data_IF_508473065263
#
_entry.id   IF_508473065263
#
_cell.length_a   1.000
_cell.length_b   1.000
_cell.length_c   1.000
_cell.angle_alpha   90.00
_cell.angle_beta   90.00
_cell.angle_gamma   90.00
#
_symmetry.space_group_name_H-M   'P 1'
#
loop_
_entity.id
_entity.type
_entity.pdbx_description
1 polymer ?
#
# COMPACT_ATOMS: atom_id res chain seq x y z
N UNK A 1 18.77 20.83 30.34
CA UNK A 1 18.08 19.85 30.95
C UNK A 1 16.71 18.89 30.58
N UNK A 2 16.57 18.05 29.93
CA UNK A 2 15.47 17.21 29.10
C UNK A 2 14.56 16.95 30.07
N UNK A 3 13.46 17.71 29.91
CA UNK A 3 12.40 17.46 30.96
C UNK A 3 11.78 15.69 30.94
N UNK A 4 11.69 15.00 31.58
CA UNK A 4 11.28 13.77 32.23
C UNK A 4 10.18 12.98 31.26
N UNK A 5 10.51 12.21 30.63
CA UNK A 5 9.63 11.62 29.52
C UNK A 5 8.41 10.96 30.00
N UNK A 6 7.19 10.89 29.39
CA UNK A 6 6.23 10.15 29.89
C UNK A 6 6.49 8.82 29.65
N UNK A 7 5.18 8.07 31.01
CA UNK A 7 5.66 6.67 30.57
C UNK A 7 4.83 5.89 29.09
N UNK A 8 4.02 7.10 28.20
CA UNK A 8 3.77 6.74 26.83
C UNK A 8 4.56 6.87 26.02
N UNK A 9 5.91 7.74 26.00
CA UNK A 9 6.91 8.14 25.28
C UNK A 9 7.94 6.68 25.34
N UNK A 10 8.32 6.24 26.17
CA UNK A 10 9.31 5.25 26.72
C UNK A 10 8.32 3.72 26.49
N UNK A 11 7.53 3.89 25.98
CA UNK A 11 6.49 2.65 25.80
C UNK A 11 6.52 2.67 24.38
N UNK A 12 6.29 4.00 23.46
CA UNK A 12 6.86 3.76 22.06
C UNK A 12 7.99 3.64 21.41
N UNK A 13 9.03 4.65 22.41
CA UNK A 13 10.29 4.15 21.93
C UNK A 13 10.58 2.99 21.85
N UNK A 14 10.33 1.83 22.98
CA UNK A 14 10.64 0.59 23.34
C UNK A 14 9.77 -0.44 21.78
N UNK A 15 9.05 0.05 21.74
CA UNK A 15 8.19 -0.22 20.24
C UNK A 15 9.07 -0.16 18.76
N UNK A 16 9.59 1.23 18.92
CA UNK A 16 10.61 1.61 17.88
C UNK A 16 11.87 0.86 17.79
N UNK A 17 11.98 0.45 19.08
CA UNK A 17 13.49 -0.06 18.96
C UNK A 17 13.40 -1.82 18.67
N UNK A 18 12.23 -2.60 19.13
CA UNK A 18 11.83 -3.98 19.05
C UNK A 18 11.97 -3.71 17.80
N UNK A 19 11.25 -2.92 16.78
CA UNK A 19 11.22 -2.83 15.27
C UNK A 19 11.82 -3.07 14.47
N UNK A 20 12.95 -2.03 14.84
CA UNK A 20 14.35 -2.01 14.33
C UNK A 20 15.32 -2.85 14.67
N UNK A 21 15.06 -3.72 15.84
CA UNK A 21 16.59 -5.11 16.13
C UNK A 21 15.71 -6.18 14.92
N UNK A 22 14.07 -6.16 14.93
CA UNK A 22 13.46 -6.89 14.37
C UNK A 22 13.92 -7.03 12.43
N UNK A 23 14.41 -5.71 11.69
CA UNK A 23 14.93 -5.46 10.68
C UNK A 23 16.68 -5.95 11.03
N UNK A 24 16.97 -6.03 11.75
CA UNK A 24 18.38 -6.17 12.20
C UNK A 24 18.61 -7.93 12.13
N UNK A 25 17.40 -8.54 12.60
CA UNK A 25 17.26 -9.88 12.87
C UNK A 25 17.08 -10.62 11.80
N UNK A 26 16.45 -9.85 10.41
CA UNK A 26 16.38 -10.00 9.02
C UNK A 26 17.67 -10.65 8.05
N UNK A 27 18.66 -10.64 9.06
CA UNK A 27 20.17 -11.10 8.18
C UNK A 27 20.39 -12.63 8.76
N UNK A 28 19.34 -12.94 8.42
CA UNK A 28 19.60 -14.57 8.68
C UNK A 28 18.92 -15.50 7.80
N UNK A 29 19.22 -15.96 6.07
CA UNK A 29 18.87 -16.75 5.36
C UNK A 29 17.59 -16.17 4.43
N UNK A 30 18.26 -15.00 3.71
CA UNK A 30 16.91 -14.12 2.38
C UNK A 30 16.22 -15.55 1.77
N UNK A 31 17.36 -16.38 1.26
CA UNK A 31 16.56 -17.68 0.13
C UNK A 31 15.47 -18.10 1.33
N UNK A 32 15.79 -18.54 2.35
CA UNK A 32 14.54 -19.39 3.02
C UNK A 32 13.33 -18.58 3.43
N UNK A 33 13.66 -17.06 3.92
CA UNK A 33 12.59 -16.20 4.28
C UNK A 33 11.59 -15.90 2.54
N UNK A 34 12.06 -15.53 1.66
CA UNK A 34 11.81 -15.57 0.12
C UNK A 34 10.64 -16.81 0.13
N UNK A 35 11.05 -18.04 -0.13
CA UNK A 35 10.86 -19.02 -0.29
C UNK A 35 9.45 -19.20 0.66
N UNK A 36 9.63 -19.10 2.10
CA UNK A 36 8.25 -19.22 2.39
C UNK A 36 7.54 -18.31 2.27
N UNK A 37 7.53 -16.94 1.66
CA UNK A 37 6.75 -15.58 1.50
C UNK A 37 6.21 -16.57 0.06
N UNK A 38 6.97 -17.08 -0.80
CA UNK A 38 6.10 -17.15 -2.27
C UNK A 38 5.24 -18.35 -1.97
N UNK A 39 5.48 -19.74 -1.27
CA UNK A 39 4.64 -20.82 -0.52
C UNK A 39 3.47 -20.08 0.03
N UNK A 40 3.21 -19.07 0.86
CA UNK A 40 2.58 -18.65 1.94
C UNK A 40 1.84 -17.71 0.87
N UNK A 41 2.15 -16.94 -0.27
CA UNK A 41 1.73 -16.39 -1.58
C UNK A 41 0.54 -17.26 -2.53
N UNK A 42 1.35 -18.21 -2.63
CA UNK A 42 0.73 -19.64 -3.41
C UNK A 42 -0.61 -20.02 -2.96
N UNK A 43 -0.28 -20.41 -1.24
CA UNK A 43 -1.63 -20.85 -0.50
C UNK A 43 -2.44 -20.37 -0.41
N UNK A 44 -2.25 -18.93 -0.12
CA UNK A 44 -3.17 -17.54 -0.21
C UNK A 44 -3.85 -17.84 -1.16
N UNK A 45 -3.57 -17.48 -2.13
CA UNK A 45 -4.18 -17.19 -3.55
C UNK A 45 -4.89 -18.66 -4.34
N UNK A 46 -4.70 -19.86 -3.48
CA UNK A 46 -4.77 -21.35 -3.97
C UNK A 46 -6.44 -21.32 -4.81
N UNK A 47 -6.98 -20.75 -4.08
CA UNK A 47 -8.83 -20.88 -4.46
C UNK A 47 -9.38 -19.72 -5.55
N UNK A 48 -7.94 -18.99 -6.53
CA UNK A 48 -8.87 -17.68 -6.89
C UNK A 48 -8.62 -18.59 -8.44
N UNK A 49 -9.17 -17.69 -9.18
CA UNK A 49 -9.23 -18.57 -10.47
C UNK A 49 -7.93 -18.53 -11.23
N UNK A 50 -7.09 -17.56 -11.01
CA UNK A 50 -5.54 -17.69 -11.22
C UNK A 50 -4.70 -18.85 -10.39
N UNK A 51 -5.21 -19.32 -9.55
CA UNK A 51 -4.39 -20.29 -8.45
C UNK A 51 -5.06 -21.84 -8.66
N UNK A 52 -6.07 -21.84 -9.04
CA UNK A 52 -6.56 -22.93 -9.70
C UNK A 52 -6.16 -23.50 -11.16
N UNK A 53 -6.21 -22.23 -11.91
CA UNK A 53 -5.59 -22.15 -13.66
C UNK A 53 -3.91 -22.94 -13.79
N UNK A 54 -3.55 -22.66 -12.56
CA UNK A 54 -1.98 -22.69 -12.35
C UNK A 54 -1.87 -23.91 -11.10
N UNK A 55 -2.95 -24.11 -10.62
CA UNK A 55 -2.35 -25.43 -9.92
C UNK A 55 -1.65 -24.96 -8.64
N UNK A 56 -2.01 -23.51 -8.25
CA UNK A 56 -1.00 -23.27 -7.01
C UNK A 56 -0.79 -24.23 -5.37
N UNK A 57 -2.58 -25.24 -5.51
CA UNK A 57 -2.14 -25.73 -4.71
C UNK A 57 -1.18 -26.74 -4.37
N UNK A 58 -0.64 -27.17 -5.80
CA UNK A 58 0.66 -28.49 -5.56
C UNK A 58 1.63 -27.88 -5.72
N UNK A 59 1.93 -26.83 -5.95
CA UNK A 59 3.61 -26.15 -5.56
C UNK A 59 3.87 -26.03 -4.40
N UNK A 60 5.26 -27.15 -4.51
CA UNK A 60 6.06 -26.68 -3.06
C UNK A 60 7.06 -26.51 -3.18
N UNK A 61 7.56 -25.76 -3.98
CA UNK A 61 8.89 -25.03 -4.42
C UNK A 61 9.19 -24.37 -5.45
N UNK A 62 10.51 -23.47 -5.50
CA UNK A 62 10.53 -22.32 -6.36
C UNK A 62 10.76 -23.07 -7.67
N UNK A 63 11.32 -23.91 -7.88
CA UNK A 63 11.34 -24.51 -9.26
C UNK A 63 9.97 -25.02 -10.05
N UNK A 64 8.98 -25.58 -9.00
CA UNK A 64 7.72 -26.33 -9.87
C UNK A 64 6.83 -24.56 -10.08
N UNK A 65 7.26 -23.56 -9.18
CA UNK A 65 6.38 -22.09 -9.33
C UNK A 65 6.87 -22.13 -10.65
N UNK A 66 8.46 -21.89 -10.86
CA UNK A 66 8.65 -21.16 -12.09
C UNK A 66 8.71 -22.25 -13.49
N UNK A 67 8.28 -23.27 -13.37
CA UNK A 67 8.06 -24.03 -14.65
C UNK A 67 6.42 -23.82 -14.78
N UNK A 68 5.65 -23.43 -13.79
CA UNK A 68 4.11 -23.46 -14.25
C UNK A 68 3.51 -21.83 -14.71
N UNK A 69 4.46 -21.17 -14.05
CA UNK A 69 4.12 -19.32 -13.91
C UNK A 69 5.11 -18.77 -14.85
N UNK A 70 4.62 -18.52 -16.22
CA UNK A 70 5.07 -17.67 -16.93
C UNK A 70 5.77 -16.72 -16.66
N UNK A 71 6.88 -16.04 -17.24
CA UNK A 71 6.73 -14.59 -16.84
C UNK A 71 5.93 -13.64 -17.96
N UNK A 72 5.34 -12.68 -17.53
CA UNK A 72 4.22 -11.93 -17.59
C UNK A 72 4.23 -10.68 -17.65
N UNK A 73 3.44 -9.57 -18.45
CA UNK A 73 3.26 -8.09 -18.14
C UNK A 73 1.71 -8.13 -17.82
N UNK A 74 2.04 -6.80 -16.87
CA UNK A 74 0.31 -5.83 -16.73
C UNK A 74 -0.28 -6.35 -17.51
N UNK A 75 -0.19 -5.73 -19.15
CA UNK A 75 -1.33 -6.22 -20.33
C UNK A 75 -1.71 -7.32 -20.33
N UNK A 76 -1.16 -8.49 -19.78
CA UNK A 76 -1.72 -9.96 -19.67
C UNK A 76 -3.19 -9.86 -18.63
N UNK A 77 -2.94 -9.14 -17.66
CA UNK A 77 -3.98 -8.99 -16.79
C UNK A 77 -5.54 -7.79 -16.39
N UNK A 78 -5.35 -7.33 -17.72
CA UNK A 78 -6.00 -6.44 -17.58
C UNK A 78 -7.59 -6.57 -17.82
N UNK A 79 -7.87 -7.62 -18.29
CA UNK A 79 -9.20 -7.93 -18.51
C UNK A 79 -9.45 -8.92 -16.79
N UNK A 80 -8.58 -9.25 -16.24
CA UNK A 80 -9.04 -9.65 -14.54
C UNK A 80 -9.12 -8.71 -13.64
N UNK A 81 -8.40 -7.13 -14.21
CA UNK A 81 -8.17 -6.28 -13.34
C UNK A 81 -9.76 -5.36 -13.62
N UNK A 82 -9.86 -5.41 -15.03
CA UNK A 82 -11.52 -5.09 -15.30
C UNK A 82 -12.23 -5.63 -14.46
N UNK A 83 -12.22 -6.79 -14.36
CA UNK A 83 -13.36 -8.36 -13.79
C UNK A 83 -13.45 -7.64 -12.26
N UNK A 84 -12.19 -7.15 -11.37
CA UNK A 84 -12.09 -6.98 -10.50
C UNK A 84 -12.73 -6.00 -10.21
N UNK A 85 -12.70 -4.82 -10.89
CA UNK A 85 -12.81 -3.27 -10.69
C UNK A 85 -14.34 -3.73 -11.00
N UNK A 86 -15.26 -4.14 -11.56
CA UNK A 86 -16.85 -4.66 -11.15
C UNK A 86 -17.16 -5.41 -9.90
N UNK A 87 -15.78 -5.47 -9.16
CA UNK A 87 -16.88 -6.05 -8.12
C UNK A 87 -16.11 -7.67 -7.87
N UNK A 88 -15.51 -8.65 -8.83
CA UNK A 88 -15.69 -9.73 -9.24
C UNK A 88 -14.53 -10.03 -8.08
N UNK A 89 -14.48 -10.85 -7.14
CA UNK A 89 -13.86 -11.78 -6.60
C UNK A 89 -13.01 -12.85 -7.48
N UNK A 90 -11.88 -12.69 -5.98
CA UNK A 90 -11.20 -14.29 -6.14
C UNK A 90 -10.65 -14.63 -8.19
N UNK A 91 -10.15 -13.54 -8.54
CA UNK A 91 -9.83 -13.85 -9.23
C UNK A 91 -8.00 -13.89 -9.90
N UNK A 92 -7.57 -12.93 -9.35
CA UNK A 92 -6.12 -12.87 -8.84
C UNK A 92 -5.60 -13.01 -7.61
N UNK A 93 -6.45 -12.08 -6.95
CA UNK A 93 -6.22 -12.27 -5.45
C UNK A 93 -7.21 -12.92 -4.46
N UNK A 94 -7.20 -13.41 -3.55
CA UNK A 94 -8.19 -13.77 -2.45
C UNK A 94 -8.47 -12.80 -1.40
N UNK A 95 -7.51 -11.29 -1.51
CA UNK A 95 -7.88 -11.04 -0.46
C UNK A 95 -8.50 -9.57 -1.01
N UNK A 96 -9.50 -8.50 -0.47
CA UNK A 96 -10.80 -8.33 -1.18
C UNK A 96 -9.49 -6.68 -1.73
N UNK A 97 -9.86 -6.33 -3.24
CA UNK A 97 -9.16 -4.98 -3.45
C UNK A 97 -10.04 -3.53 -3.13
N UNK A 98 -9.88 -3.10 -2.64
CA UNK A 98 -10.48 -1.49 -2.15
C UNK A 98 -9.99 -0.37 -2.75
N UNK A 99 -8.91 -0.49 -3.88
CA UNK A 99 -9.16 0.55 -4.67
C UNK A 99 -7.82 0.70 -6.08
N UNK A 100 -7.41 1.46 -7.10
CA UNK A 100 -6.28 0.82 -8.09
C UNK A 100 -5.47 2.05 -7.73
N UNK A 101 -4.22 1.73 -8.18
CA UNK A 101 -3.17 2.78 -8.17
C UNK A 101 -3.06 2.90 -9.49
N UNK A 102 -3.10 4.50 -9.46
CA UNK A 102 -1.97 5.11 -10.48
C UNK A 102 -0.78 4.68 -10.46
N UNK A 103 -0.17 4.06 -11.44
CA UNK A 103 1.10 4.09 -11.81
C UNK A 103 1.28 5.00 -12.59
N UNK A 104 2.55 6.24 -12.55
CA UNK A 104 3.00 6.86 -13.23
C UNK A 104 3.71 6.66 -14.81
N UNK A 105 3.41 5.43 -15.23
CA UNK A 105 4.03 5.41 -16.59
C UNK A 105 4.83 6.39 -17.80
N UNK A 106 5.36 6.17 -17.52
CA UNK A 106 6.42 7.75 -18.11
C UNK A 106 6.69 7.06 -20.18
N UNK A 107 5.81 6.19 -19.90
CA UNK A 107 5.50 5.95 -21.87
C UNK A 107 4.67 5.07 -22.09
N UNK A 108 3.09 5.09 -21.38
CA UNK A 108 2.23 4.58 -21.91
C UNK A 108 0.99 5.03 -21.14
N UNK A 109 -0.41 4.46 -21.49
CA UNK A 109 -1.43 4.60 -20.51
C UNK A 109 -1.16 4.11 -19.23
N UNK A 110 -1.77 5.05 -18.32
CA UNK A 110 -1.09 4.84 -16.59
C UNK A 110 -2.31 3.45 -16.50
N UNK A 111 -1.16 2.40 -15.78
CA UNK A 111 -1.66 1.01 -15.86
C UNK A 111 -1.98 1.08 -14.24
N UNK A 112 -3.34 0.64 -14.01
CA UNK A 112 -3.89 0.70 -12.96
C UNK A 112 -3.67 -0.92 -12.41
N UNK A 113 -3.20 -0.55 -10.86
CA UNK A 113 -2.80 -1.02 -10.12
C UNK A 113 -3.80 -1.99 -9.05
N UNK A 114 -4.16 -2.83 -8.74
CA UNK A 114 -5.30 -3.19 -7.88
C UNK A 114 -4.58 -3.08 -6.02
N UNK A 115 -5.14 -2.59 -5.58
CA UNK A 115 -4.49 -2.74 -4.46
C UNK A 115 -5.34 -3.28 -2.91
N UNK A 116 -5.07 -4.72 -3.37
CA UNK A 116 -5.58 -5.38 -1.88
C UNK A 116 -5.02 -5.13 -0.90
N UNK A 117 -5.46 -5.57 0.41
CA UNK A 117 -5.87 -5.43 1.31
C UNK A 117 -4.27 -5.93 1.82
N UNK A 118 -3.50 -7.15 1.16
CA UNK A 118 -2.57 -7.31 2.23
C UNK A 118 -1.32 -6.52 1.66
N UNK A 119 -1.17 -5.87 0.34
CA UNK A 119 -0.55 -4.68 -0.13
C UNK A 119 -0.61 -3.83 0.41
N UNK A 120 -1.53 -3.26 0.96
CA UNK A 120 -1.54 -1.95 1.90
C UNK A 120 -1.14 -1.89 3.29
N UNK A 121 -1.29 -3.73 3.49
CA UNK A 121 -0.44 -4.10 4.84
C UNK A 121 0.70 -3.65 4.92
N UNK A 122 1.23 -4.79 3.57
CA UNK A 122 2.42 -4.83 3.78
C UNK A 122 3.45 -3.54 3.63
N UNK A 123 2.87 -2.67 2.88
CA UNK A 123 3.61 -0.65 2.78
C UNK A 123 3.26 -0.54 3.72
N UNK A 124 2.52 -0.14 4.79
CA UNK A 124 2.48 0.42 6.07
C UNK A 124 3.99 -0.01 6.95
N UNK A 125 3.72 -1.81 6.74
CA UNK A 125 4.42 -2.14 7.61
C UNK A 125 5.98 -1.92 7.46
N UNK A 126 6.11 -1.51 6.07
CA UNK A 126 7.75 -1.46 5.21
C UNK A 126 7.74 0.34 5.85
N UNK A 127 6.85 1.12 5.61
CA UNK A 127 6.99 2.47 6.27
C UNK A 127 7.25 2.55 7.63
N UNK A 128 6.66 1.69 8.98
CA UNK A 128 6.99 1.31 10.45
C UNK A 128 8.17 1.05 10.72
N UNK A 129 8.98 0.03 9.45
CA UNK A 129 10.45 -0.34 9.74
C UNK A 129 11.17 0.61 9.04
N UNK A 130 11.13 1.65 7.99
CA UNK A 130 12.65 2.32 7.50
C UNK A 130 12.04 3.48 8.43
N UNK A 131 11.01 4.37 8.87
CA UNK A 131 10.67 5.11 10.43
C UNK A 131 11.43 4.62 11.66
N UNK A 132 11.10 3.45 11.97
CA UNK A 132 11.82 3.14 13.53
C UNK A 132 13.57 2.73 13.25
N UNK A 133 14.11 2.03 12.23
CA UNK A 133 15.52 2.30 12.08
C UNK A 133 16.10 3.58 11.56
N UNK A 134 15.13 4.80 11.57
CA UNK A 134 15.44 5.75 11.20
C UNK A 134 15.71 6.24 12.18
N UNK A 135 14.78 6.00 13.32
CA UNK A 135 14.58 6.73 14.72
C UNK A 135 16.20 6.25 16.09
N UNK A 136 15.91 4.89 15.66
CA UNK A 136 16.99 3.65 16.45
C UNK A 136 18.44 4.62 15.37
N UNK A 137 18.96 4.25 14.44
CA UNK A 137 19.92 4.67 14.28
C UNK A 137 20.68 6.08 14.63
N UNK A 138 19.58 6.97 14.57
CA UNK A 138 20.44 8.73 14.93
C UNK A 138 19.74 8.87 16.27
N UNK A 139 19.05 8.05 17.24
CA UNK A 139 18.38 8.31 18.38
C UNK A 139 18.02 9.65 18.37
N UNK A 140 17.28 10.27 17.33
CA UNK A 140 16.41 11.00 16.94
C UNK A 140 14.97 10.63 16.88
N UNK A 141 13.85 10.89 17.92
CA UNK A 141 12.94 10.33 18.24
C UNK A 141 12.00 11.95 18.33
N UNK A 142 12.36 13.16 17.70
CA UNK A 142 11.45 14.13 17.41
C UNK A 142 10.21 13.88 16.64
N UNK A 143 9.94 12.43 16.03
CA UNK A 143 9.19 12.36 14.65
C UNK A 143 7.81 11.67 15.39
N UNK A 144 8.53 11.57 17.22
CA UNK A 144 7.11 10.78 17.83
C UNK A 144 6.49 12.41 18.76
N UNK A 145 6.97 13.25 18.30
CA UNK A 145 6.17 14.53 18.95
C UNK A 145 5.95 15.57 18.48
N UNK A 146 5.95 15.38 16.96
CA UNK A 146 5.74 16.34 15.83
C UNK A 146 4.42 15.78 15.05
N UNK A 147 4.58 17.05 14.24
CA UNK A 147 3.49 16.69 13.41
C UNK A 147 4.40 16.21 12.09
N UNK A 148 3.70 15.42 10.69
CA UNK A 148 4.37 14.85 10.00
C UNK A 148 3.35 15.72 8.78
N UNK A 149 4.12 16.23 8.06
CA UNK A 149 3.72 17.05 6.46
C UNK A 149 3.92 15.88 5.99
N UNK A 150 2.41 15.10 5.14
CA UNK A 150 2.65 14.50 4.34
C UNK A 150 2.25 15.58 2.97
N UNK A 151 3.29 15.61 1.82
CA UNK A 151 2.47 16.08 0.32
C UNK A 151 2.37 14.78 -0.50
N UNK A 152 1.26 14.56 -0.62
CA UNK A 152 0.42 13.49 -1.15
C UNK A 152 -0.28 13.85 -2.57
N UNK A 153 -0.52 13.21 -3.34
CA UNK A 153 -1.27 13.30 -4.60
C UNK A 153 -2.75 12.64 -4.51
N UNK A 154 -4.11 13.47 -4.63
CA UNK A 154 -5.21 12.64 -4.37
C UNK A 154 -5.46 10.82 -4.63
N UNK A 155 -6.20 10.95 -3.56
CA UNK A 155 -6.43 9.70 -3.01
C UNK A 155 -7.32 8.89 -3.69
N UNK A 156 -8.43 9.56 -4.47
CA UNK A 156 -9.21 9.38 -5.45
C UNK A 156 -9.49 10.51 -6.81
N UNK A 157 -9.17 10.13 -8.02
CA UNK A 157 -9.15 10.84 -9.17
C UNK A 157 -10.57 10.34 -9.98
N UNK A 158 -10.77 9.37 -9.68
CA UNK A 158 -12.25 8.74 -10.42
C UNK A 158 -12.33 7.71 -9.46
N UNK A 159 -13.54 6.76 -9.86
CA UNK A 159 -14.21 5.58 -9.73
C UNK A 159 -14.34 4.63 -10.74
N UNK A 160 -14.15 3.65 -10.77
CA UNK A 160 -14.24 2.23 -11.60
C UNK A 160 -15.83 1.67 -11.06
N UNK A 161 -16.86 1.48 -12.04
CA UNK A 161 -17.75 1.25 -11.93
C UNK A 161 -19.14 2.14 -10.97
N UNK A 162 -18.44 3.09 -10.73
CA UNK A 162 -19.25 4.30 -9.44
C UNK A 162 -18.87 3.83 -7.96
N UNK A 163 -18.37 2.43 -7.91
CA UNK A 163 -17.89 1.84 -6.45
C UNK A 163 -16.13 1.95 -6.38
N UNK A 164 -15.48 1.94 -7.01
CA UNK A 164 -14.21 1.38 -7.06
C UNK A 164 -13.08 2.30 -7.12
N UNK A 165 -12.86 3.14 -5.68
CA UNK A 165 -11.60 4.64 -6.09
C UNK A 165 -10.50 4.19 -6.78
N UNK A 166 -10.11 4.93 -7.87
CA UNK A 166 -8.77 4.84 -8.37
C UNK A 166 -7.64 6.33 -7.68
N UNK A 167 -6.70 6.09 -7.36
CA UNK A 167 -6.01 7.32 -7.19
C UNK A 167 -4.23 7.13 -7.12
N UNK A 168 -3.97 7.88 -6.59
CA UNK A 168 -2.38 7.80 -6.14
C UNK A 168 -2.01 7.06 -5.35
N UNK A 169 -1.21 5.73 -5.04
CA UNK A 169 -0.64 4.72 -4.16
C UNK A 169 -0.31 5.46 -3.20
N UNK A 170 0.65 6.77 -2.95
CA UNK A 170 0.61 7.59 -1.85
C UNK A 170 -0.02 8.23 -0.98
N UNK A 171 -1.17 8.65 -2.04
CA UNK A 171 -2.42 9.40 -1.24
C UNK A 171 -3.28 8.55 -0.23
N UNK A 172 -3.60 7.01 -0.82
CA UNK A 172 -4.45 6.26 -0.47
C UNK A 172 -3.81 5.37 0.49
N UNK A 173 -2.19 5.55 0.98
CA UNK A 173 -1.85 4.72 1.68
C UNK A 173 -1.76 6.05 2.85
N UNK A 174 -1.43 7.19 2.68
CA UNK A 174 -1.89 8.19 3.47
C UNK A 174 -2.97 8.41 4.30
N UNK A 175 -4.48 8.25 3.22
CA UNK A 175 -5.27 8.53 4.01
C UNK A 175 -5.64 7.32 4.89
N UNK A 176 -5.15 6.08 4.63
CA UNK A 176 -5.34 4.74 5.84
C UNK A 176 -4.76 5.05 7.07
N UNK A 177 -4.60 5.53 7.44
CA UNK A 177 -3.33 5.92 8.37
C UNK A 177 -4.36 5.45 9.51
N UNK A 178 -3.76 4.91 10.38
CA UNK A 178 -4.58 4.34 11.54
C UNK A 178 -3.83 5.00 12.98
N UNK A 179 -5.07 5.11 13.82
CA UNK A 179 -4.28 5.44 15.40
C UNK A 179 -3.34 5.02 16.21
N UNK A 180 -2.34 5.45 16.15
CA UNK A 180 -2.85 7.25 16.80
C UNK A 180 -1.69 7.98 15.71
N UNK A 181 -1.17 6.82 14.55
CA UNK A 181 -0.81 7.81 13.60
C UNK A 181 -1.61 9.24 12.56
N UNK A 182 -2.84 8.56 12.69
CA UNK A 182 -3.85 9.54 12.16
C UNK A 182 -3.52 10.97 12.80
N UNK A 183 -3.55 11.08 14.06
CA UNK A 183 -3.39 12.49 14.79
C UNK A 183 -1.86 13.35 14.81
N UNK A 184 -1.07 12.61 14.25
CA UNK A 184 0.41 13.37 13.93
C UNK A 184 0.58 13.77 12.19
N UNK A 185 -0.37 13.44 11.67
CA UNK A 185 -0.11 13.16 9.94
C UNK A 185 -0.50 14.48 9.34
N UNK A 186 -0.22 15.19 9.15
CA UNK A 186 -0.99 16.29 7.89
C UNK A 186 -0.72 16.51 6.73
N UNK A 187 -1.80 16.91 6.32
CA UNK A 187 -2.83 17.01 6.37
C UNK A 187 -3.96 15.93 7.05
N UNK A 188 -4.98 16.53 7.42
CA UNK A 188 -6.32 15.35 8.12
C UNK A 188 -6.75 14.82 6.70
N UNK A 189 -7.01 13.16 7.05
CA UNK A 189 -7.18 12.26 6.50
C UNK A 189 -8.52 13.14 5.73
N UNK A 190 -9.30 13.52 5.97
CA UNK A 190 -10.62 14.16 5.36
C UNK A 190 -10.20 15.17 4.11
N UNK A 191 -8.88 16.11 4.17
CA UNK A 191 -8.39 16.76 3.45
C UNK A 191 -7.61 15.60 2.49
N UNK A 192 -7.35 14.65 2.54
CA UNK A 192 -6.26 13.69 1.64
C UNK A 192 -7.42 13.15 0.52
N UNK A 193 -8.74 12.64 1.54
CA UNK A 193 -9.72 12.09 0.55
C UNK A 193 -10.88 13.25 -0.13
N UNK A 194 -10.67 14.62 -0.27
CA UNK A 194 -11.13 15.14 -0.87
C UNK A 194 -11.48 15.31 -2.35
N UNK A 195 -12.34 14.50 -2.78
CA UNK A 195 -12.77 13.90 -4.21
C UNK A 195 -12.53 15.10 -4.91
N UNK A 196 -12.98 16.66 -4.55
CA UNK A 196 -12.86 17.31 -5.47
C UNK A 196 -11.38 17.73 -6.11
N UNK A 197 -10.69 17.36 -5.57
CA UNK A 197 -9.09 17.81 -5.98
C UNK A 197 -9.56 19.41 -6.26
N UNK A 198 -9.71 20.26 -5.67
CA UNK A 198 -9.47 21.97 -6.39
C UNK A 198 -8.23 21.98 -7.06
N UNK A 199 -8.35 21.82 -8.14
CA UNK A 199 -7.24 21.97 -9.14
C UNK A 199 -5.72 22.42 -8.55
N UNK A 200 -4.93 21.01 -8.37
CA UNK A 200 -3.89 21.75 -7.97
C UNK A 200 -3.36 23.07 -8.84
N UNK A 201 -3.26 24.32 -8.42
CA UNK A 201 -3.48 25.52 -9.07
C UNK A 201 -2.38 26.18 -9.98
N UNK A 202 -1.64 24.89 -10.70
CA UNK A 202 -0.69 24.95 -11.55
C UNK A 202 -1.23 25.16 -13.22
N UNK A 203 -2.45 24.78 -13.31
CA UNK A 203 -2.97 25.19 -14.42
C UNK A 203 -4.16 25.91 -14.94
N UNK A 204 -4.07 27.06 -15.19
CA UNK A 204 -4.76 28.30 -15.75
C UNK A 204 -5.02 27.57 -17.21
N UNK A 205 -6.62 27.24 -17.19
CA UNK A 205 -7.15 27.51 -18.26
C UNK A 205 -8.76 26.88 -18.05
N UNK A 206 -9.50 27.77 -17.91
CA UNK A 206 -11.07 27.97 -18.45
C UNK A 206 -11.65 26.27 -18.30
N UNK A 207 -12.37 25.87 -17.38
CA UNK A 207 -13.29 24.95 -17.25
C UNK A 207 -14.14 25.47 -16.19
N UNK A 208 -15.38 25.46 -16.82
CA UNK A 208 -16.68 25.91 -16.04
C UNK A 208 -16.96 25.08 -14.51
N UNK A 209 -17.23 25.15 -13.59
CA UNK A 209 -17.52 24.52 -12.60
C UNK A 209 -19.01 23.76 -12.68
N UNK A 210 -19.35 22.74 -13.25
CA UNK A 210 -20.46 21.51 -13.20
C UNK A 210 -20.15 20.18 -12.22
N UNK A 211 -21.47 20.14 -11.57
CA UNK A 211 -21.73 19.27 -10.31
C UNK A 211 -20.94 19.43 -9.24
N UNK A 212 -21.98 19.99 -8.21
CA UNK A 212 -21.62 20.01 -6.51
C UNK A 212 -22.28 17.88 -6.70
N UNK A 213 -21.54 17.81 -5.88
CA UNK A 213 -22.04 16.57 -5.45
C UNK A 213 -22.85 16.65 -3.94
N UNK A 214 -23.76 16.35 -3.71
CA UNK A 214 -24.19 16.31 -2.15
C UNK A 214 -23.55 14.95 -1.87
#
# INVERSE_FOLDING_TARGET
>A
MSAPRSAVEELVRAGVLKRAESIRALDRDYPALQRERLLSILRQNSRTEFGRAHGFETITSVEEFQRRIPVSGAADYAESWRRTAEGERDILFSDPVHAFGLSSGTTGDAKLIPLAKGLIRGLKRAIGYATSAYMAETDNYSLLRGYALQMAAPTCVERLAGEIPVGFITGIIGASRTYPFHQIGLPPVEVLDCPTGRRSTASSRSATPTTTCA
#
